data_IF_532182877970
#
_entry.id   IF_532182877970
#
_cell.length_a   1.000
_cell.length_b   1.000
_cell.length_c   1.000
_cell.angle_alpha   90.00
_cell.angle_beta   90.00
_cell.angle_gamma   90.00
#
_symmetry.space_group_name_H-M   'P 1'
#
loop_
_entity.id
_entity.type
_entity.pdbx_description
1 polymer ?
#
# COMPACT_ATOMS: atom_id res chain seq x y z
N UNK A 1 21.55 27.18 33.27
CA UNK A 1 22.33 25.80 32.64
C UNK A 1 21.89 24.96 31.66
N UNK A 2 21.94 25.80 30.88
CA UNK A 2 21.71 25.30 28.88
C UNK A 2 22.69 25.28 28.11
N UNK A 3 23.86 25.73 28.93
CA UNK A 3 24.91 26.49 27.56
C UNK A 3 25.72 24.82 27.07
N UNK A 4 25.81 24.17 28.32
CA UNK A 4 27.19 23.35 28.80
C UNK A 4 26.76 21.95 28.39
N UNK A 5 25.57 21.40 27.54
CA UNK A 5 24.96 20.31 27.11
C UNK A 5 25.09 19.92 25.83
N UNK A 6 25.34 21.28 25.26
CA UNK A 6 25.70 21.38 23.58
C UNK A 6 26.81 20.94 23.08
N UNK A 7 28.25 20.92 24.00
CA UNK A 7 29.61 21.18 23.77
C UNK A 7 29.50 19.05 23.94
N UNK A 8 28.90 18.53 24.29
CA UNK A 8 29.20 16.66 24.89
C UNK A 8 28.33 16.05 23.45
N UNK A 9 27.68 16.36 22.56
CA UNK A 9 26.95 16.00 22.07
C UNK A 9 27.97 16.08 20.32
N UNK A 10 28.54 17.06 20.55
CA UNK A 10 29.82 17.81 19.57
C UNK A 10 31.00 16.65 18.90
N UNK A 11 31.56 15.90 20.29
CA UNK A 11 32.27 15.54 20.53
C UNK A 11 32.07 13.86 20.17
N UNK A 12 31.10 13.56 20.07
CA UNK A 12 31.04 12.18 20.24
C UNK A 12 30.57 12.01 18.60
N UNK A 13 30.50 12.43 17.21
CA UNK A 13 30.14 12.08 16.00
C UNK A 13 31.28 11.99 15.48
N UNK A 14 32.58 12.57 15.94
CA UNK A 14 33.89 12.29 15.21
C UNK A 14 34.51 11.24 15.69
N UNK A 15 35.11 10.32 16.50
CA UNK A 15 35.23 8.77 16.89
C UNK A 15 34.34 7.82 16.66
N UNK A 16 33.16 7.73 15.99
CA UNK A 16 32.57 6.68 15.75
C UNK A 16 33.19 5.98 14.21
N UNK A 17 33.78 7.00 13.39
CA UNK A 17 33.86 6.40 11.67
C UNK A 17 35.36 6.02 11.50
N UNK A 18 36.13 5.11 12.58
CA UNK A 18 36.80 4.33 12.21
C UNK A 18 36.62 2.99 12.19
N UNK A 19 35.69 2.52 11.38
CA UNK A 19 36.00 1.11 10.63
C UNK A 19 34.93 0.84 9.51
N UNK A 20 35.18 0.70 8.52
CA UNK A 20 34.89 0.18 7.52
C UNK A 20 35.53 0.41 6.43
N UNK A 21 36.18 -0.34 5.50
CA UNK A 21 36.68 -0.03 4.73
C UNK A 21 36.02 0.47 2.81
N UNK A 22 36.24 1.24 2.50
CA UNK A 22 35.89 1.51 1.14
C UNK A 22 34.19 2.58 0.90
N UNK A 23 34.28 3.39 1.75
CA UNK A 23 33.28 4.77 1.45
C UNK A 23 33.86 5.31 0.50
N UNK A 24 32.94 5.80 -0.53
CA UNK A 24 33.64 7.00 -1.50
C UNK A 24 33.68 8.11 -0.89
N UNK A 25 34.12 9.20 -0.85
CA UNK A 25 34.03 10.60 -0.52
C UNK A 25 33.02 10.87 -0.89
N UNK A 26 31.91 11.11 0.47
CA UNK A 26 30.93 11.81 -0.55
C UNK A 26 31.48 13.31 -0.41
N UNK A 27 30.64 13.79 -1.63
CA UNK A 27 30.67 15.49 -2.21
C UNK A 27 30.08 16.25 -0.63
N UNK A 28 30.51 17.53 -1.06
CA UNK A 28 30.42 18.73 -0.05
C UNK A 28 28.61 18.58 -0.14
N UNK A 29 28.21 18.72 -1.36
CA UNK A 29 26.85 18.80 -2.23
C UNK A 29 25.72 17.54 -1.04
N UNK A 30 26.31 15.96 -1.11
CA UNK A 30 26.07 15.01 -0.38
C UNK A 30 25.82 15.23 1.39
N UNK A 31 26.87 15.74 1.80
CA UNK A 31 27.00 16.43 3.41
C UNK A 31 25.98 17.34 3.73
N UNK A 32 25.81 18.31 2.62
CA UNK A 32 24.95 19.44 2.90
C UNK A 32 23.22 18.96 2.55
N UNK A 33 23.27 18.30 1.94
CA UNK A 33 22.07 17.69 1.53
C UNK A 33 21.63 16.35 3.11
N UNK A 34 22.57 16.00 3.37
CA UNK A 34 22.24 14.94 4.66
C UNK A 34 22.08 16.02 6.23
N UNK A 35 23.10 17.12 5.95
CA UNK A 35 22.17 18.28 7.09
C UNK A 35 21.36 18.97 6.86
N UNK A 36 20.74 18.72 6.19
CA UNK A 36 19.38 19.39 5.66
C UNK A 36 18.51 18.46 6.26
N UNK A 37 18.39 17.39 5.82
CA UNK A 37 17.29 16.70 6.10
C UNK A 37 17.61 16.13 7.39
N UNK A 38 18.86 16.30 8.08
CA UNK A 38 18.83 16.34 9.91
C UNK A 38 17.95 17.22 10.37
N UNK A 39 18.45 18.35 10.15
CA UNK A 39 17.83 19.61 10.82
C UNK A 39 16.33 19.70 10.40
N UNK A 40 15.76 19.18 9.32
CA UNK A 40 14.57 19.47 8.76
C UNK A 40 13.56 18.29 9.86
N UNK A 41 14.46 17.53 10.61
CA UNK A 41 13.75 15.89 11.62
C UNK A 41 13.75 16.83 12.48
N UNK A 42 14.79 17.78 13.06
CA UNK A 42 15.38 18.23 14.52
C UNK A 42 13.95 19.72 14.58
N UNK A 43 14.13 20.41 13.60
CA UNK A 43 12.92 20.99 13.53
C UNK A 43 11.78 21.22 13.67
N UNK A 44 11.59 20.06 13.49
CA UNK A 44 9.76 19.47 13.61
C UNK A 44 9.03 19.67 14.84
N UNK A 45 8.18 20.48 15.18
CA UNK A 45 7.59 20.53 16.68
C UNK A 45 6.72 19.50 16.57
N UNK A 46 6.39 18.31 17.30
CA UNK A 46 5.48 16.97 17.28
C UNK A 46 4.12 17.27 17.09
N UNK A 47 3.94 18.75 16.55
CA UNK A 47 2.69 19.07 16.59
C UNK A 47 2.42 19.02 14.50
N UNK A 48 3.44 18.48 13.90
CA UNK A 48 3.45 18.60 12.33
C UNK A 48 2.70 17.16 11.91
N UNK A 49 2.08 16.19 13.00
CA UNK A 49 1.54 15.02 12.80
C UNK A 49 0.10 15.13 12.96
N UNK A 50 -0.20 16.33 13.06
CA UNK A 50 -2.04 16.54 13.25
C UNK A 50 -2.89 16.79 12.69
N UNK A 51 -2.18 17.49 11.51
CA UNK A 51 -3.04 17.71 10.26
C UNK A 51 -2.44 16.77 9.14
N UNK A 52 -2.41 14.89 9.05
CA UNK A 52 -3.20 14.55 8.47
C UNK A 52 -4.22 15.02 7.75
N UNK A 53 -3.58 16.20 6.28
CA UNK A 53 -4.99 15.37 5.79
C UNK A 53 -4.89 14.07 5.44
N UNK A 54 -6.54 13.97 5.17
CA UNK A 54 -7.10 12.37 5.80
C UNK A 54 -6.92 11.73 4.24
N UNK A 55 -6.36 12.30 3.05
CA UNK A 55 -6.71 11.94 1.43
C UNK A 55 -4.90 11.62 1.43
N UNK A 56 -4.42 12.09 2.15
CA UNK A 56 -2.54 11.85 2.14
C UNK A 56 -2.16 10.17 3.46
N UNK A 57 -3.08 9.44 2.40
CA UNK A 57 -2.41 7.91 3.34
C UNK A 57 -1.07 7.77 2.66
N UNK A 58 -0.51 8.43 3.90
CA UNK A 58 1.52 7.64 3.61
C UNK A 58 1.24 6.04 3.57
N UNK A 59 2.34 5.51 2.68
CA UNK A 59 2.28 3.91 2.26
C UNK A 59 3.03 3.56 3.66
N UNK A 60 2.43 2.12 3.92
CA UNK A 60 2.92 1.22 5.29
C UNK A 60 3.40 0.62 4.32
N UNK A 61 4.87 0.83 3.82
CA UNK A 61 5.98 0.31 3.38
C UNK A 61 5.91 -1.57 4.31
N UNK A 62 5.85 -2.37 3.15
CA UNK A 62 5.80 -3.70 3.52
C UNK A 62 4.60 -4.19 4.34
N UNK A 63 3.07 -3.53 4.28
CA UNK A 63 2.05 -4.33 5.31
C UNK A 63 1.71 -5.29 4.41
N UNK A 64 1.58 -5.14 2.90
CA UNK A 64 1.12 -5.64 1.80
C UNK A 64 1.75 -7.33 1.87
N UNK A 65 3.22 -6.93 1.85
CA UNK A 65 4.42 -8.10 1.87
C UNK A 65 4.13 -9.00 3.07
N UNK A 66 3.86 -8.40 4.35
CA UNK A 66 3.51 -9.04 5.57
C UNK A 66 1.95 -9.88 5.35
N UNK A 67 1.64 -9.21 4.49
CA UNK A 67 -0.47 -9.45 4.70
C UNK A 67 -0.18 -10.95 3.70
N UNK A 68 0.64 -10.46 2.34
CA UNK A 68 1.00 -11.87 1.38
C UNK A 68 1.22 -13.15 2.16
N UNK A 69 2.24 -12.72 2.77
CA UNK A 69 2.87 -13.90 3.04
C UNK A 69 2.35 -14.66 4.71
N UNK A 70 1.73 -13.83 5.32
CA UNK A 70 0.70 -14.36 5.91
C UNK A 70 -0.29 -15.32 5.44
N UNK A 71 -0.71 -15.35 4.71
CA UNK A 71 -1.52 -16.24 3.66
C UNK A 71 -0.61 -17.13 3.62
N UNK A 72 0.32 -17.22 3.10
CA UNK A 72 0.95 -18.24 2.23
C UNK A 72 1.79 -19.53 3.80
N UNK A 73 1.49 -18.67 4.79
CA UNK A 73 1.82 -19.84 6.38
C UNK A 73 3.18 -19.68 6.29
N UNK A 74 3.44 -20.79 6.74
CA UNK A 74 5.45 -21.05 7.17
C UNK A 74 6.18 -21.42 5.47
N UNK A 75 5.49 -21.50 4.65
CA UNK A 75 6.24 -22.33 3.80
C UNK A 75 6.20 -21.25 2.49
N UNK A 76 5.37 -20.29 2.33
CA UNK A 76 5.40 -19.03 1.37
C UNK A 76 5.91 -18.02 1.71
N UNK A 77 7.42 -17.40 1.17
CA UNK A 77 7.79 -16.48 1.61
C UNK A 77 8.97 -17.15 2.40
N UNK A 78 9.51 -18.01 2.70
CA UNK A 78 10.08 -19.03 3.01
C UNK A 78 11.93 -18.42 2.68
N UNK A 79 12.06 -18.28 1.38
CA UNK A 79 13.43 -18.23 0.56
C UNK A 79 13.19 -16.98 -0.07
N UNK A 80 14.68 -16.42 -0.58
CA UNK A 80 14.23 -14.78 -0.85
C UNK A 80 13.91 -14.53 -2.31
N UNK A 81 13.90 -15.59 -3.20
CA UNK A 81 13.00 -15.53 -4.08
C UNK A 81 11.50 -15.21 -4.36
N UNK A 82 10.75 -16.28 -3.24
CA UNK A 82 9.52 -15.49 -3.01
C UNK A 82 9.23 -14.40 -2.20
N UNK A 83 9.73 -14.14 -1.57
CA UNK A 83 10.05 -12.71 -1.01
C UNK A 83 10.00 -11.40 -1.68
N UNK A 84 11.13 -12.08 -2.75
CA UNK A 84 11.16 -10.63 -3.90
C UNK A 84 10.16 -10.81 -4.96
N UNK A 85 9.20 -12.07 -5.31
CA UNK A 85 8.52 -12.10 -6.13
C UNK A 85 7.23 -11.33 -5.31
N UNK A 86 7.01 -11.83 -4.33
CA UNK A 86 5.80 -11.25 -3.28
C UNK A 86 6.11 -9.54 -3.09
N UNK A 87 7.29 -9.01 -2.76
CA UNK A 87 7.76 -7.63 -2.72
C UNK A 87 7.29 -7.11 -3.90
N UNK A 88 7.56 -7.45 -5.03
CA UNK A 88 7.32 -7.20 -6.52
C UNK A 88 5.58 -7.21 -7.14
N UNK A 89 4.76 -8.31 -6.23
CA UNK A 89 3.84 -8.23 -6.72
C UNK A 89 2.94 -7.10 -5.59
N UNK A 90 3.55 -6.78 -4.63
CA UNK A 90 3.01 -5.75 -3.65
C UNK A 90 3.28 -3.96 -4.17
N UNK A 91 3.94 -3.75 -5.36
CA UNK A 91 4.70 -2.46 -5.82
C UNK A 91 3.21 -1.97 -5.65
N UNK A 92 2.83 -0.83 -5.31
CA UNK A 92 1.96 0.10 -5.70
C UNK A 92 0.68 -0.40 -4.54
N UNK A 93 0.74 -0.84 -3.59
CA UNK A 93 -0.40 -1.90 -2.61
C UNK A 93 0.26 -0.89 -1.75
N UNK A 94 -0.93 0.22 -0.92
CA UNK A 94 -0.19 1.28 -0.55
C UNK A 94 -0.28 0.73 0.72
N UNK A 95 -1.37 -0.36 1.70
CA UNK A 95 -1.77 -0.66 3.15
C UNK A 95 -1.73 -2.26 3.13
N UNK A 96 -1.87 -3.07 2.24
CA UNK A 96 -2.41 -4.22 1.92
C UNK A 96 -3.70 -4.13 2.57
N UNK A 97 -4.53 -3.67 2.80
CA UNK A 97 -6.10 -3.48 2.88
C UNK A 97 -6.71 -4.20 2.22
N UNK A 98 -6.57 -3.63 0.56
CA UNK A 98 -7.19 -3.96 -0.78
C UNK A 98 -7.24 -5.67 -1.08
N UNK A 99 -5.22 -6.16 -0.42
CA UNK A 99 -4.91 -7.71 -0.86
C UNK A 99 -6.09 -8.57 0.10
N UNK A 100 -5.97 -7.67 1.78
CA UNK A 100 -6.93 -8.37 3.08
C UNK A 100 -8.51 -8.93 2.40
N UNK A 101 -8.59 -7.78 1.93
CA UNK A 101 -10.12 -7.72 1.58
C UNK A 101 -10.55 -8.69 0.30
N UNK A 102 -9.92 -8.52 -0.50
CA UNK A 102 -9.99 -9.34 -1.64
C UNK A 102 -10.44 -11.01 -1.48
N UNK A 103 -9.20 -11.21 -0.38
CA UNK A 103 -9.03 -12.64 0.22
C UNK A 103 -10.76 -12.77 0.70
N UNK A 104 -11.37 -12.24 1.15
CA UNK A 104 -12.93 -12.10 2.19
C UNK A 104 -13.40 -12.99 1.25
N UNK A 105 -13.55 -12.46 0.06
CA UNK A 105 -14.52 -12.84 -1.55
C UNK A 105 -14.21 -14.89 -1.32
N UNK A 106 -13.27 -15.01 -1.23
CA UNK A 106 -12.37 -16.37 -1.82
C UNK A 106 -12.51 -17.07 -1.12
N UNK A 107 -12.55 -18.60 -1.05
CA UNK A 107 -12.47 -19.33 -0.81
C UNK A 107 -10.90 -19.57 -0.59
N UNK A 108 -10.55 -20.48 0.43
CA UNK A 108 -9.05 -20.68 1.06
C UNK A 108 -8.38 -21.48 0.05
N UNK A 109 -8.83 -22.07 -0.97
CA UNK A 109 -8.32 -22.82 -1.72
C UNK A 109 -8.02 -21.52 -3.34
N UNK A 110 -8.35 -20.75 -3.22
CA UNK A 110 -8.59 -19.30 -4.29
C UNK A 110 -7.01 -18.41 -3.75
N UNK A 111 -6.74 -18.68 -2.49
CA UNK A 111 -4.91 -18.08 -2.05
C UNK A 111 -4.21 -18.61 -1.46
N UNK A 112 -4.04 -19.99 -1.41
CA UNK A 112 -3.41 -20.78 -0.52
C UNK A 112 -1.73 -20.96 -1.64
N UNK A 113 -1.70 -20.32 -2.58
CA UNK A 113 0.00 -20.68 -3.30
C UNK A 113 0.07 -19.42 -3.64
N UNK A 114 1.89 -18.78 -3.58
CA UNK A 114 2.40 -18.32 -4.19
C UNK A 114 1.77 -17.13 -5.60
N UNK A 115 1.38 -18.04 -6.35
CA UNK A 115 0.52 -17.11 -7.88
C UNK A 115 -0.36 -17.10 -7.50
N UNK A 116 -1.46 -17.56 -6.63
CA UNK A 116 -2.59 -16.59 -6.46
C UNK A 116 -2.43 -15.64 -5.67
N UNK A 117 -1.67 -15.58 -4.25
CA UNK A 117 -1.49 -14.42 -3.68
C UNK A 117 -0.66 -13.38 -4.25
N UNK A 118 0.27 -13.50 -5.66
CA UNK A 118 0.90 -12.36 -5.63
C UNK A 118 -0.16 -12.35 -6.98
N UNK A 119 -1.34 -13.28 -7.22
CA UNK A 119 -2.02 -12.56 -8.66
C UNK A 119 -2.76 -10.99 -8.40
N UNK A 120 -3.57 -11.50 -6.76
CA UNK A 120 -4.54 -11.00 -6.07
C UNK A 120 -3.57 -9.34 -5.73
N UNK A 121 -2.43 -9.09 -4.90
CA UNK A 121 -1.70 -8.45 -4.91
C UNK A 121 -1.15 -7.33 -5.85
N UNK A 122 -0.92 -8.40 -6.99
CA UNK A 122 -0.98 -7.45 -8.46
C UNK A 122 -2.23 -6.66 -8.62
N UNK A 123 -3.13 -7.32 -8.92
CA UNK A 123 -4.50 -6.49 -8.77
C UNK A 123 -4.78 -5.53 -8.04
N UNK A 124 -4.18 -5.15 -6.87
CA UNK A 124 -4.73 -4.23 -6.19
C UNK A 124 -3.48 -3.22 -6.07
N UNK A 125 -2.70 -3.41 -6.92
CA UNK A 125 -1.82 -2.16 -7.13
C UNK A 125 -2.30 -1.07 -7.49
N UNK A 126 -1.95 0.37 -6.83
CA UNK A 126 -3.06 1.64 -7.24
C UNK A 126 -4.13 1.42 -6.13
N UNK A 127 -4.66 0.87 -5.69
CA UNK A 127 -5.77 1.03 -4.49
C UNK A 127 -5.44 1.56 -3.59
N UNK A 128 -6.28 3.02 -2.73
CA UNK A 128 -5.48 3.72 -2.05
C UNK A 128 -5.97 2.63 -0.36
N UNK A 129 -6.81 1.40 -0.76
CA UNK A 129 -7.37 1.11 0.47
C UNK A 129 -8.36 0.03 -0.02
N UNK A 130 -9.41 -0.58 1.23
CA UNK A 130 -10.51 -1.38 0.42
C UNK A 130 -12.02 -0.85 0.42
N UNK A 131 -12.18 0.55 0.55
CA UNK A 131 -13.77 0.98 0.40
C UNK A 131 -14.01 1.13 -1.22
N UNK A 132 -13.32 1.03 -2.17
CA UNK A 132 -13.79 0.96 -3.55
C UNK A 132 -14.05 -0.20 -3.91
N UNK A 133 -13.54 -1.00 -3.48
CA UNK A 133 -13.26 -3.12 -3.20
C UNK A 133 -14.97 -2.77 -2.82
N UNK A 134 -15.10 -2.78 -1.40
CA UNK A 134 -15.91 -3.14 -0.46
C UNK A 134 -17.64 -2.50 -1.56
N UNK A 135 -17.99 -1.64 -1.62
CA UNK A 135 -18.41 -0.72 -2.19
C UNK A 135 -18.85 -0.74 -3.29
N UNK A 136 -17.88 -1.71 -4.53
CA UNK A 136 -17.92 -2.46 -5.51
C UNK A 136 -18.58 -4.00 -5.42
N UNK A 137 -18.17 -4.43 -4.40
CA UNK A 137 -18.56 -5.97 -4.06
C UNK A 137 -20.07 -5.78 -3.48
N UNK A 138 -20.38 -4.71 -2.68
CA UNK A 138 -21.50 -4.69 -2.01
C UNK A 138 -22.71 -4.54 -3.29
N UNK A 139 -22.56 -4.31 -4.14
CA UNK A 139 -23.79 -4.03 -5.57
C UNK A 139 -23.83 -5.73 -6.42
N UNK A 140 -22.96 -6.44 -5.95
CA UNK A 140 -22.47 -7.96 -6.28
C UNK A 140 -23.24 -9.40 -5.80
N UNK A 141 -23.85 -9.92 -6.56
CA UNK A 141 -23.84 -10.99 -5.97
C UNK A 141 -22.46 -11.94 -5.20
N UNK A 142 -23.00 -12.47 -4.32
CA UNK A 142 -21.18 -13.59 -3.89
C UNK A 142 -21.08 -14.35 -4.91
N UNK A 143 -22.03 -14.97 -6.23
CA UNK A 143 -21.60 -15.69 -7.51
C UNK A 143 -20.86 -15.02 -8.47
N UNK A 144 -20.68 -13.22 -8.52
CA UNK A 144 -20.08 -12.52 -9.23
C UNK A 144 -18.51 -11.98 -8.64
N UNK A 145 -18.49 -12.75 -7.61
CA UNK A 145 -17.22 -12.29 -6.70
C UNK A 145 -16.44 -13.74 -5.84
N UNK A 146 -16.69 -14.33 -5.94
CA UNK A 146 -16.02 -16.25 -5.64
C UNK A 146 -14.91 -16.70 -6.45
N UNK A 147 -15.07 -16.28 -7.51
CA UNK A 147 -13.86 -16.78 -8.37
C UNK A 147 -12.71 -15.32 -8.31
N UNK A 148 -11.44 -16.48 -8.37
CA UNK A 148 -10.23 -15.15 -8.12
C UNK A 148 -9.93 -14.24 -9.10
N UNK A 149 -10.38 -14.53 -10.51
CA UNK A 149 -10.24 -13.73 -11.79
C UNK A 149 -11.47 -12.86 -11.89
N UNK A 150 -12.46 -13.13 -11.29
CA UNK A 150 -13.63 -11.88 -10.55
C UNK A 150 -13.02 -11.01 -9.84
N UNK A 151 -12.37 -11.05 -8.56
CA UNK A 151 -11.93 -10.50 -7.58
C UNK A 151 -10.82 -9.70 -8.37
N UNK A 152 -9.85 -10.66 -8.94
CA UNK A 152 -9.30 -9.65 -9.53
C UNK A 152 -9.41 -8.40 -10.70
N UNK A 153 -10.59 -8.58 -11.14
CA UNK A 153 -10.92 -7.67 -12.07
C UNK A 153 -11.83 -6.75 -11.30
N UNK A 154 -12.44 -6.96 -10.60
CA UNK A 154 -12.87 -5.79 -9.81
C UNK A 154 -11.73 -4.99 -8.59
N UNK A 155 -10.75 -5.66 -8.19
CA UNK A 155 -9.81 -5.01 -7.74
C UNK A 155 -8.90 -3.94 -8.46
N UNK A 156 -8.95 -4.57 -9.74
CA UNK A 156 -8.05 -3.76 -11.35
C UNK A 156 -9.29 -2.50 -10.98
N UNK A 157 -10.38 -2.82 -11.41
CA UNK A 157 -11.47 -1.23 -11.77
C UNK A 157 -11.23 -0.41 -10.68
N UNK A 158 -10.94 -0.57 -9.24
CA UNK A 158 -10.65 0.13 -8.31
C UNK A 158 -9.36 0.91 -8.26
N UNK A 159 -8.53 1.01 -9.00
CA UNK A 159 -7.56 1.48 -9.97
C UNK A 159 -7.28 3.20 -9.38
N UNK A 160 -6.81 4.30 -8.45
CA UNK A 160 -6.52 5.13 -8.68
C UNK A 160 -7.84 6.30 -7.59
N UNK A 161 -9.14 5.02 -7.36
CA UNK A 161 -10.43 5.39 -6.64
C UNK A 161 -9.75 5.22 -4.98
N UNK A 162 -9.91 6.16 -4.39
CA UNK A 162 -9.92 6.55 -3.02
C UNK A 162 -10.99 5.80 -2.07
N UNK A 163 -12.09 6.30 -2.71
CA UNK A 163 -13.34 5.26 -2.15
C UNK A 163 -14.45 5.07 -3.01
N UNK A 164 -15.51 4.37 -2.56
CA UNK A 164 -16.37 4.21 -3.64
C UNK A 164 -17.78 4.97 -3.66
N UNK A 165 -17.46 5.67 -3.72
CA UNK A 165 -18.94 7.29 -3.24
C UNK A 165 -18.60 7.61 -4.61
N UNK A 166 -18.33 7.57 -5.88
CA UNK A 166 -18.57 7.61 -7.62
C UNK A 166 -19.25 6.38 -7.59
N UNK A 167 -19.39 5.38 -7.52
CA UNK A 167 -19.32 4.09 -8.01
C UNK A 167 -21.07 4.21 -7.00
N UNK A 168 -21.25 4.34 -6.04
CA UNK A 168 -22.17 4.32 -5.65
C UNK A 168 -23.65 5.38 -5.86
N UNK A 169 -22.48 6.76 -6.29
CA UNK A 169 -23.70 7.76 -6.61
C UNK A 169 -23.89 7.35 -8.11
N UNK A 170 -23.30 6.66 -8.93
CA UNK A 170 -23.31 5.98 -10.66
C UNK A 170 -24.46 5.10 -10.23
N UNK A 171 -24.15 4.26 -10.05
CA UNK A 171 -25.06 2.86 -9.81
C UNK A 171 -26.46 2.85 -9.33
N UNK A 172 -26.45 4.44 -8.04
CA UNK A 172 -27.91 5.04 -7.97
C UNK A 172 -28.53 5.54 -8.87
N UNK A 173 -28.26 6.49 -9.81
CA UNK A 173 -28.56 6.88 -10.68
C UNK A 173 -29.16 6.73 -11.84
N UNK A 174 -28.08 5.14 -12.42
CA UNK A 174 -28.95 4.06 -13.18
C UNK A 174 -29.91 2.97 -12.72
N UNK A 175 -29.88 2.98 -11.49
CA UNK A 175 -30.89 2.23 -11.00
C UNK A 175 -30.18 1.10 -10.47
N UNK A 176 -30.71 -0.02 -9.46
CA UNK A 176 -30.41 -1.33 -9.31
C UNK A 176 -29.71 -2.51 -10.49
N UNK A 177 -30.49 -2.54 -11.60
CA UNK A 177 -30.20 -3.22 -12.71
C UNK A 177 -29.07 -2.98 -13.45
N UNK A 178 -28.93 -1.97 -13.32
CA UNK A 178 -27.31 -1.44 -14.49
C UNK A 178 -26.45 -1.10 -13.23
N UNK A 179 -26.04 -1.91 -12.07
CA UNK A 179 -24.91 -1.98 -11.76
C UNK A 179 -25.42 -3.55 -10.62
N UNK A 180 -25.72 -4.70 -11.41
CA UNK A 180 -25.90 -5.96 -10.55
C UNK A 180 -24.91 -7.06 -11.02
N UNK A 181 -23.74 -6.87 -12.13
CA UNK A 181 -23.04 -8.00 -12.85
C UNK A 181 -21.59 -6.78 -12.76
N UNK A 182 -20.53 -8.20 -12.88
CA UNK A 182 -19.94 -7.84 -12.20
C UNK A 182 -18.87 -6.53 -13.98
N UNK A 183 -19.04 -6.80 -15.07
CA UNK A 183 -18.88 -6.02 -15.54
C UNK A 183 -19.64 -4.27 -15.66
N UNK A 184 -20.64 -4.02 -15.65
CA UNK A 184 -21.36 -3.26 -15.41
C UNK A 184 -20.30 -2.07 -14.11
N UNK A 185 -20.46 -3.00 -13.01
CA UNK A 185 -19.90 -2.42 -11.92
C UNK A 185 -18.10 -1.93 -12.17
N UNK A 186 -17.18 -2.53 -12.83
CA UNK A 186 -16.22 -2.29 -13.31
C UNK A 186 -16.25 -1.31 -14.25
N UNK A 187 -17.26 -1.21 -15.32
CA UNK A 187 -17.11 -0.04 -16.50
C UNK A 187 -17.64 1.38 -15.40
N UNK A 188 -18.31 1.06 -14.74
CA UNK A 188 -18.48 2.13 -13.31
C UNK A 188 -17.29 2.45 -12.79
N UNK A 189 -16.32 1.68 -12.11
CA UNK A 189 -15.29 2.19 -11.71
C UNK A 189 -14.37 2.87 -12.51
N UNK A 190 -14.11 1.86 -13.89
CA UNK A 190 -13.36 2.98 -14.79
C UNK A 190 -13.63 4.02 -15.25
N UNK A 191 -15.03 4.71 -14.96
CA UNK A 191 -15.37 5.57 -14.96
C UNK A 191 -15.23 6.86 -14.13
N UNK A 192 -15.33 6.44 -12.92
CA UNK A 192 -14.85 7.35 -11.42
C UNK A 192 -13.80 7.25 -11.12
N UNK A 193 -12.50 6.56 -12.21
CA UNK A 193 -11.04 6.68 -12.62
C UNK A 193 -10.23 7.69 -13.03
N UNK A 194 -9.90 8.66 -11.67
CA UNK A 194 -9.16 10.02 -11.79
C UNK A 194 -9.98 11.52 -11.32
N UNK A 195 -11.44 11.16 -11.18
CA UNK A 195 -12.22 12.33 -10.14
C UNK A 195 -11.62 12.62 -9.19
#
# INVERSE_FOLDING_TARGET
MKAILLVMVGFFVITGLANAGNKKIQTVDELVMQFHMIKALEEAPGELLKHRDPYCRYPQSGACLKTACGYLGNWGCDDESEIRSVANACRGNFDGSCLKQAVTYLSSFEYDDLSEVTSIARACAGNWGSACLRASAARLSSFNRDDINEVNALSKSCRGLADGQCTDFVCEQRGNFACNDLNEVVAVNRQCSGL
#
